data_IF_728528034011
#
_entry.id   IF_728528034011
#
_cell.length_a   1.000
_cell.length_b   1.000
_cell.length_c   1.000
_cell.angle_alpha   90.00
_cell.angle_beta   90.00
_cell.angle_gamma   90.00
#
_symmetry.space_group_name_H-M   'P 1'
#
loop_
_entity.id
_entity.type
_entity.pdbx_description
1 polymer ?
#
# COMPACT_ATOMS: atom_id res chain seq x y z
N UNK A 1 -1.66 -25.05 34.07
CA UNK A 1 -2.46 -23.83 33.67
C UNK A 1 -1.92 -23.41 32.30
N UNK A 2 -0.31 -24.03 31.95
CA UNK A 2 0.09 -23.90 30.31
C UNK A 2 -0.82 -24.36 28.87
N UNK A 3 -1.52 -25.12 29.45
CA UNK A 3 -2.44 -25.87 27.97
C UNK A 3 -3.13 -25.07 27.29
N UNK A 4 -3.60 -24.26 28.03
CA UNK A 4 -5.19 -23.55 27.83
C UNK A 4 -4.52 -22.01 27.10
N UNK A 5 -3.21 -21.46 26.96
CA UNK A 5 -2.63 -20.72 26.71
C UNK A 5 -2.16 -20.94 25.24
N UNK A 6 -1.50 -21.88 25.47
CA UNK A 6 -1.10 -22.73 23.49
C UNK A 6 -2.10 -22.89 22.71
N UNK A 7 -3.17 -23.31 23.40
CA UNK A 7 -4.27 -23.57 22.44
C UNK A 7 -5.05 -22.22 22.21
N UNK A 8 -4.87 -20.91 23.04
CA UNK A 8 -5.43 -19.59 22.55
C UNK A 8 -4.40 -19.17 21.62
N UNK A 9 -3.29 -19.45 21.71
CA UNK A 9 -2.42 -18.29 20.81
C UNK A 9 -2.24 -19.53 18.99
N UNK A 10 -2.72 -20.92 19.17
CA UNK A 10 -3.11 -21.64 18.05
C UNK A 10 -4.71 -21.30 17.60
N UNK A 11 -5.39 -21.07 18.21
CA UNK A 11 -6.58 -20.23 17.76
C UNK A 11 -6.26 -18.73 17.29
N UNK A 12 -5.71 -17.81 17.65
CA UNK A 12 -5.67 -16.88 17.26
C UNK A 12 -5.02 -16.93 15.70
N UNK A 13 -3.82 -17.50 15.69
CA UNK A 13 -3.07 -18.09 13.98
C UNK A 13 -4.65 -18.43 13.24
N UNK A 14 -5.32 -19.56 13.44
CA UNK A 14 -6.29 -19.93 12.50
C UNK A 14 -7.25 -19.09 12.10
N UNK A 15 -7.27 -18.12 13.38
CA UNK A 15 -8.43 -16.66 12.96
C UNK A 15 -7.69 -15.86 12.29
N UNK A 16 -6.59 -15.63 11.74
CA UNK A 16 -5.83 -14.84 10.63
C UNK A 16 -5.41 -15.27 9.45
N UNK A 17 -5.53 -16.89 9.74
CA UNK A 17 -5.20 -17.36 8.11
C UNK A 17 -6.69 -17.78 7.59
N UNK A 18 -8.03 -17.07 8.17
CA UNK A 18 -9.28 -17.06 7.11
C UNK A 18 -9.75 -16.10 6.73
N UNK A 19 -8.79 -15.31 6.38
CA UNK A 19 -9.36 -13.85 5.30
C UNK A 19 -8.20 -13.99 4.58
N UNK A 20 -7.13 -14.70 4.23
CA UNK A 20 -6.26 -14.80 3.15
C UNK A 20 -6.20 -15.15 1.47
N UNK A 21 -7.79 -15.58 1.55
CA UNK A 21 -8.09 -16.57 0.47
C UNK A 21 -8.92 -16.26 -0.97
N UNK A 22 -9.39 -15.02 -1.14
CA UNK A 22 -10.74 -14.61 -2.12
C UNK A 22 -10.25 -12.97 -2.91
N UNK A 23 -9.17 -12.68 -2.61
CA UNK A 23 -8.85 -11.31 -3.89
C UNK A 23 -8.08 -12.12 -4.58
N UNK A 24 -8.01 -11.75 -6.14
CA UNK A 24 -6.85 -11.76 -7.19
C UNK A 24 -6.58 -10.32 -7.03
N UNK A 25 -5.95 -9.90 -6.29
CA UNK A 25 -4.87 -8.37 -6.13
C UNK A 25 -4.84 -7.58 -7.53
N UNK A 26 -6.17 -6.91 -7.42
CA UNK A 26 -5.48 -5.66 -8.89
C UNK A 26 -4.59 -5.20 -8.63
N UNK A 27 -3.27 -4.83 -9.59
CA UNK A 27 -2.56 -4.54 -9.95
C UNK A 27 -2.51 -3.06 -10.59
N UNK A 28 -2.18 -1.77 -10.18
CA UNK A 28 -2.10 -0.64 -11.29
C UNK A 28 -0.72 -0.49 -11.60
N UNK A 29 -0.93 1.00 -12.67
CA UNK A 29 0.30 1.25 -12.74
C UNK A 29 0.12 2.92 -12.75
N UNK A 30 0.47 4.10 -12.33
CA UNK A 30 0.72 5.57 -12.47
C UNK A 30 1.97 5.98 -12.39
N UNK A 31 1.65 7.46 -13.14
CA UNK A 31 2.85 7.77 -13.35
C UNK A 31 2.04 9.27 -12.84
N UNK A 32 3.24 10.49 -11.49
CA UNK A 32 2.82 11.62 -11.84
C UNK A 32 3.88 12.45 -11.94
N UNK A 33 3.65 13.86 -13.04
CA UNK A 33 4.57 14.72 -12.70
C UNK A 33 4.15 15.91 -12.07
N UNK A 34 5.44 16.17 -10.93
CA UNK A 34 4.93 17.19 -10.62
C UNK A 34 6.35 18.68 -10.25
N UNK A 35 6.14 19.33 -11.06
CA UNK A 35 7.13 20.41 -11.27
C UNK A 35 8.05 19.84 -11.88
N UNK A 36 9.24 19.19 -10.64
CA UNK A 36 10.36 18.89 -11.62
C UNK A 36 10.66 17.47 -11.10
N UNK A 37 9.77 16.68 -10.43
CA UNK A 37 9.61 15.27 -9.68
C UNK A 37 8.49 14.66 -10.67
N UNK A 38 9.16 13.42 -11.13
CA UNK A 38 8.45 12.32 -11.97
C UNK A 38 8.13 10.89 -10.65
N UNK A 39 7.38 10.80 -10.29
CA UNK A 39 7.19 9.70 -9.76
C UNK A 39 6.17 8.48 -10.44
N UNK A 40 6.74 7.01 -10.38
CA UNK A 40 6.29 6.30 -10.66
C UNK A 40 6.02 5.05 -9.31
N UNK A 41 4.44 5.03 -9.58
CA UNK A 41 3.66 4.23 -8.40
C UNK A 41 3.22 2.98 -8.86
N UNK A 42 3.26 2.28 -8.29
CA UNK A 42 2.48 0.56 -8.77
C UNK A 42 1.63 0.08 -7.44
N UNK A 43 0.57 0.78 -7.61
CA UNK A 43 -0.55 0.44 -7.05
C UNK A 43 -1.24 -1.17 -6.35
N UNK A 44 -1.25 -1.80 -5.22
CA UNK A 44 -1.49 -3.20 -5.31
C UNK A 44 -2.27 -3.17 -4.08
N UNK A 45 -3.75 -3.65 -4.71
CA UNK A 45 -4.66 -3.88 -3.89
C UNK A 45 -4.55 -5.29 -2.78
N UNK A 46 -4.69 -5.07 -1.59
CA UNK A 46 -4.53 -6.54 -0.30
C UNK A 46 -5.65 -6.58 -0.21
N UNK A 47 -6.74 -5.39 -0.72
CA UNK A 47 -8.24 -5.93 -0.38
C UNK A 47 -8.81 -5.18 -0.98
N UNK A 48 -10.33 -4.81 -0.68
CA UNK A 48 -11.14 -4.01 -1.41
C UNK A 48 -11.24 -2.60 -0.82
N UNK A 49 -10.72 -2.44 0.08
CA UNK A 49 -10.03 -1.07 0.52
C UNK A 49 -8.89 -0.65 0.70
N UNK A 50 -8.18 -1.52 1.07
CA UNK A 50 -6.70 -1.12 0.97
C UNK A 50 -5.67 -1.46 0.35
N UNK A 51 -4.78 -0.50 0.15
CA UNK A 51 -3.89 -0.36 -0.82
C UNK A 51 -2.75 -0.07 -0.52
N UNK A 52 -1.73 -1.12 -0.97
CA UNK A 52 -0.43 -0.08 -1.14
C UNK A 52 0.18 -0.09 -2.17
N UNK A 53 1.19 0.96 -2.13
CA UNK A 53 1.79 1.53 -3.44
C UNK A 53 3.38 1.76 -3.33
N UNK A 54 3.89 1.08 -3.22
CA UNK A 54 5.68 1.37 -3.98
C UNK A 54 5.74 2.16 -4.93
N UNK A 55 6.38 3.30 -4.40
CA UNK A 55 6.88 4.52 -5.41
C UNK A 55 8.22 4.50 -5.83
N UNK A 56 8.59 4.71 -6.81
CA UNK A 56 10.09 5.13 -7.30
C UNK A 56 10.10 6.84 -7.92
N UNK A 57 10.51 7.76 -6.86
CA UNK A 57 10.69 8.49 -7.57
C UNK A 57 12.16 9.67 -8.22
N UNK A 58 11.72 10.67 -8.96
CA UNK A 58 12.97 11.37 -10.24
C UNK A 58 12.82 12.57 -9.94
N UNK A 59 13.75 13.22 -9.13
CA UNK A 59 13.73 14.75 -8.99
C UNK A 59 14.90 15.33 -9.89
N UNK A 60 14.85 16.25 -10.64
CA UNK A 60 15.48 16.94 -11.12
C UNK A 60 15.45 18.28 -10.34
N UNK A 61 16.60 18.43 -9.41
CA UNK A 61 17.20 19.45 -8.94
C UNK A 61 17.68 20.32 -10.21
N UNK A 62 17.65 22.10 -9.94
CA UNK A 62 18.23 22.70 -11.28
C UNK A 62 19.86 22.88 -11.62
N UNK A 63 19.89 22.42 -12.62
CA UNK A 63 21.22 22.21 -13.17
C UNK A 63 22.70 21.16 -12.84
N UNK A 64 22.45 20.86 -11.25
CA UNK A 64 23.59 20.07 -11.17
C UNK A 64 23.46 18.60 -10.35
N UNK A 65 21.74 18.33 -9.87
CA UNK A 65 21.49 17.16 -9.03
C UNK A 65 20.39 16.80 -9.82
N UNK A 66 21.08 15.25 -9.92
CA UNK A 66 19.39 14.29 -9.94
C UNK A 66 19.29 13.68 -8.83
N UNK A 67 18.25 13.58 -7.98
CA UNK A 67 17.81 12.73 -6.81
C UNK A 67 16.98 11.61 -7.56
N UNK A 68 17.06 10.22 -7.10
CA UNK A 68 16.76 8.75 -7.02
C UNK A 68 15.91 8.83 -5.35
N UNK A 69 14.57 8.57 -5.35
CA UNK A 69 13.55 8.93 -4.15
C UNK A 69 13.06 7.24 -4.46
N UNK A 70 12.83 6.49 -3.34
CA UNK A 70 12.13 5.69 -3.30
C UNK A 70 11.26 5.53 -1.72
N UNK A 71 10.09 5.70 -2.03
CA UNK A 71 8.86 5.61 -0.98
C UNK A 71 7.51 4.12 -1.28
N UNK A 72 6.34 4.47 -0.61
CA UNK A 72 5.75 3.95 -0.57
C UNK A 72 4.77 4.74 0.43
N UNK A 73 3.14 4.29 -0.66
CA UNK A 73 2.15 5.08 0.21
C UNK A 73 1.12 3.73 0.59
N UNK A 74 0.25 4.09 1.57
CA UNK A 74 -0.70 3.05 1.86
C UNK A 74 -1.89 3.82 1.78
N UNK A 75 -3.12 3.02 1.24
CA UNK A 75 -4.61 4.02 0.99
C UNK A 75 -5.19 3.25 2.11
N UNK A 76 -6.22 3.64 2.52
CA UNK A 76 -7.66 3.36 3.14
C UNK A 76 -8.92 3.65 2.34
N UNK A 77 -9.82 2.74 2.05
CA UNK A 77 -10.48 3.53 0.53
C UNK A 77 -11.90 3.27 1.46
N UNK A 78 -12.69 4.37 2.06
CA UNK A 78 -13.74 4.86 2.89
C UNK A 78 -14.75 4.14 2.21
N UNK A 79 -15.12 4.27 1.01
CA UNK A 79 -16.49 4.18 0.32
C UNK A 79 -16.44 3.84 -1.05
N UNK A 80 -17.27 2.80 -1.62
CA UNK A 80 -17.12 2.09 -2.78
C UNK A 80 -18.25 3.01 -4.03
N UNK A 81 -17.82 3.95 -4.65
CA UNK A 81 -18.57 4.82 -5.15
C UNK A 81 -18.26 5.47 -6.60
N UNK A 82 -18.82 6.53 -7.43
CA UNK A 82 -18.52 6.53 -8.63
C UNK A 82 -16.69 7.43 -8.07
N UNK A 83 -16.46 7.94 -7.02
CA UNK A 83 -15.49 8.34 -6.34
C UNK A 83 -15.09 7.39 -5.48
N UNK A 84 -13.73 7.44 -5.50
CA UNK A 84 -13.70 6.51 -3.86
C UNK A 84 -12.78 7.31 -3.06
N UNK A 85 -13.04 8.18 -2.17
CA UNK A 85 -12.07 8.67 -1.20
C UNK A 85 -11.82 7.98 -0.52
N UNK A 86 -10.09 8.43 0.40
CA UNK A 86 -9.59 7.32 0.93
C UNK A 86 -8.79 8.13 1.63
N UNK A 87 -8.04 7.81 2.86
CA UNK A 87 -7.44 8.30 4.00
C UNK A 87 -5.57 8.01 3.52
N UNK A 88 -4.58 8.44 3.31
CA UNK A 88 -3.19 7.68 3.47
C UNK A 88 -2.43 8.33 4.33
N UNK A 89 -1.07 7.30 4.00
CA UNK A 89 -0.14 7.96 4.57
C UNK A 89 1.03 7.67 3.49
N UNK A 90 2.10 8.51 3.29
CA UNK A 90 2.54 8.43 2.60
C UNK A 90 4.30 8.56 3.02
N UNK A 91 5.13 7.72 2.65
CA UNK A 91 6.53 8.21 3.23
C UNK A 91 7.30 7.89 2.55
N UNK A 92 8.76 8.04 2.54
CA UNK A 92 9.63 8.24 1.30
C UNK A 92 10.13 9.62 0.96
#
# INVERSE_FOLDING_TARGET
MKKSLNTISLLLVLFLSTQAQDRAGKIGFTASVQSSQLDFLLPVWISNQFVVIPAVGFQISSEKASDWALGAAARYYVEKEDVLPFVGLRGG
#
